data_IF_763779680645
#
_entry.id   IF_763779680645
#
_cell.length_a   1.000
_cell.length_b   1.000
_cell.length_c   1.000
_cell.angle_alpha   90.00
_cell.angle_beta   90.00
_cell.angle_gamma   90.00
#
_symmetry.space_group_name_H-M   'P 1'
#
loop_
_entity.id
_entity.type
_entity.pdbx_description
1 polymer ?
#
# COMPACT_ATOMS: atom_id res chain seq x y z
N UNK A 1 4.78 20.33 -8.97
CA UNK A 1 4.12 20.63 -7.81
C UNK A 1 4.76 21.56 -7.20
N UNK A 2 4.73 22.16 -6.28
CA UNK A 2 5.06 22.97 -4.79
C UNK A 2 6.06 22.24 -4.21
N UNK A 3 5.07 20.63 -3.56
CA UNK A 3 5.48 19.92 -2.49
C UNK A 3 4.99 18.50 -3.35
N UNK A 4 5.41 17.40 -2.74
CA UNK A 4 5.03 16.27 -2.56
C UNK A 4 4.02 15.90 -2.26
N UNK A 5 3.46 14.90 -2.56
CA UNK A 5 2.08 14.69 -2.12
C UNK A 5 1.61 12.76 -1.55
N UNK A 6 0.83 12.54 -0.56
CA UNK A 6 0.68 11.42 -0.28
C UNK A 6 -1.03 11.81 -0.20
N UNK A 7 -1.31 10.38 -0.47
CA UNK A 7 -2.96 10.52 -0.81
C UNK A 7 -3.20 8.94 -0.01
N UNK A 8 -4.71 9.12 0.59
CA UNK A 8 -5.08 7.92 1.34
C UNK A 8 -6.30 7.97 0.85
N UNK A 9 -6.85 6.61 0.51
CA UNK A 9 -8.08 6.41 -0.92
C UNK A 9 -9.07 6.03 0.52
N UNK A 10 -10.45 6.33 0.82
CA UNK A 10 -11.52 5.73 1.69
C UNK A 10 -11.65 4.26 0.41
N UNK A 11 -12.05 3.24 1.30
CA UNK A 11 -12.37 1.97 1.25
C UNK A 11 -13.49 1.35 1.28
N UNK A 12 -14.57 1.87 1.20
CA UNK A 12 -16.00 1.40 1.25
C UNK A 12 -16.66 0.83 2.90
N UNK A 13 -17.16 -0.38 2.74
CA UNK A 13 -17.70 -1.14 3.60
C UNK A 13 -16.76 -2.13 3.92
N UNK A 14 -15.79 -2.49 3.32
CA UNK A 14 -14.99 -3.54 3.67
C UNK A 14 -13.19 -2.53 3.75
N UNK A 15 -12.61 -3.31 4.69
CA UNK A 15 -11.12 -2.84 4.67
C UNK A 15 -10.71 -2.69 3.65
N UNK A 16 -9.39 -2.27 3.63
CA UNK A 16 -8.61 -2.23 2.09
C UNK A 16 -7.00 -1.21 2.31
N UNK A 17 -6.20 -1.02 1.12
CA UNK A 17 -4.94 0.05 1.70
C UNK A 17 -4.74 0.06 0.11
N UNK A 18 -4.43 1.11 -0.30
CA UNK A 18 -4.47 1.80 -1.71
C UNK A 18 -3.57 3.19 -1.34
N UNK A 19 -2.83 3.70 -1.64
CA UNK A 19 -1.83 5.00 -1.09
C UNK A 19 -1.17 5.54 -2.53
N UNK A 20 -1.57 6.35 -2.82
CA UNK A 20 -0.35 7.00 -3.92
C UNK A 20 0.24 8.34 -3.37
N UNK A 21 1.74 8.53 -3.57
CA UNK A 21 2.66 8.94 -3.71
C UNK A 21 3.05 9.46 -5.11
N UNK A 22 3.02 11.09 -5.17
CA UNK A 22 3.46 11.74 -5.89
C UNK A 22 4.59 12.95 -5.71
N UNK A 23 5.72 12.57 -6.01
CA UNK A 23 6.92 13.52 -5.54
C UNK A 23 6.73 14.97 -6.73
N UNK A 24 7.49 15.78 -6.09
CA UNK A 24 7.52 16.82 -6.70
C UNK A 24 9.46 16.89 -7.18
N UNK A 25 9.48 15.54 -7.99
CA UNK A 25 11.06 15.98 -8.77
C UNK A 25 10.93 16.23 -10.15
N UNK A 26 11.98 15.83 -10.61
CA UNK A 26 11.59 15.94 -12.33
C UNK A 26 11.10 15.32 -13.24
N UNK A 27 10.78 14.15 -13.01
CA UNK A 27 9.73 13.26 -13.43
C UNK A 27 8.42 13.37 -12.90
N UNK A 28 8.27 13.88 -11.84
CA UNK A 28 6.87 13.61 -11.06
C UNK A 28 6.37 12.28 -10.65
N UNK A 29 7.63 11.93 -10.39
CA UNK A 29 7.41 10.09 -10.12
C UNK A 29 6.24 9.70 -9.33
N UNK A 30 5.56 8.59 -9.87
CA UNK A 30 4.21 8.66 -9.29
C UNK A 30 4.51 6.84 -9.00
N UNK A 31 4.03 6.71 -7.42
CA UNK A 31 4.80 5.44 -6.63
C UNK A 31 3.24 5.20 -6.22
N UNK A 32 2.64 4.04 -6.38
CA UNK A 32 1.78 3.32 -5.87
C UNK A 32 1.83 2.43 -5.11
N UNK A 33 1.35 2.11 -3.67
CA UNK A 33 1.52 1.23 -2.62
C UNK A 33 -0.35 0.56 -2.59
N UNK A 34 0.00 -0.45 -2.31
CA UNK A 34 -1.04 -1.74 -2.78
C UNK A 34 -2.33 -1.31 -3.44
N UNK A 35 -3.78 -1.76 -4.24
CA UNK A 35 -4.79 -1.29 -5.00
C UNK A 35 -6.33 -1.91 -3.96
N UNK A 36 -7.06 -1.00 -3.76
CA UNK A 36 -8.12 -1.20 -3.06
C UNK A 36 -9.26 -0.40 -3.85
N UNK A 37 -9.93 -0.83 -5.18
CA UNK A 37 -10.38 0.00 -5.78
C UNK A 37 -11.68 -1.28 -6.19
N UNK A 38 -13.22 -0.42 -5.17
CA UNK A 38 -14.13 -0.83 -5.37
C UNK A 38 -15.13 -1.21 -6.89
N UNK A 39 -15.98 -1.99 -7.04
CA UNK A 39 -16.96 -1.97 -8.31
C UNK A 39 -17.62 -1.08 -8.39
N UNK A 40 -18.18 -0.38 -7.21
CA UNK A 40 -19.11 0.51 -7.59
C UNK A 40 -18.53 2.23 -6.52
N UNK A 41 -18.75 3.11 -6.71
CA UNK A 41 -18.81 4.17 -5.79
C UNK A 41 -18.61 4.19 -4.18
N UNK A 42 -18.16 4.75 -3.42
CA UNK A 42 -18.12 4.47 -2.01
C UNK A 42 -19.64 5.41 -1.57
N UNK A 43 -19.73 6.75 -2.66
CA UNK A 43 -20.24 7.80 -2.10
C UNK A 43 -20.89 8.58 -3.34
N UNK A 44 -21.66 8.97 -3.61
CA UNK A 44 -22.61 9.35 -4.75
C UNK A 44 -21.17 10.54 -5.45
N UNK A 45 -20.45 11.29 -4.91
CA UNK A 45 -19.32 11.98 -5.11
C UNK A 45 -17.78 11.45 -4.95
N UNK A 46 -17.67 9.94 -4.58
CA UNK A 46 -16.56 9.39 -3.98
C UNK A 46 -16.58 8.13 -4.83
N UNK A 47 -15.76 7.93 -6.39
CA UNK A 47 -15.84 7.23 -7.33
C UNK A 47 -14.01 6.65 -6.73
N UNK A 48 -13.42 5.90 -6.34
CA UNK A 48 -12.27 5.63 -5.66
C UNK A 48 -11.74 5.48 -7.29
N UNK A 49 -11.96 4.78 -8.58
CA UNK A 49 -11.27 4.22 -9.27
C UNK A 49 -11.12 5.91 -9.55
N UNK A 50 -12.55 7.08 -10.10
CA UNK A 50 -11.94 7.79 -10.81
C UNK A 50 -10.88 8.87 -9.61
N UNK A 51 -10.84 8.79 -8.38
CA UNK A 51 -9.38 9.41 -7.64
C UNK A 51 -8.78 9.06 -7.80
N UNK A 52 -8.39 8.22 -8.12
CA UNK A 52 -6.99 7.19 -8.55
C UNK A 52 -6.75 8.23 -9.77
N UNK A 53 -7.65 8.05 -10.91
CA UNK A 53 -7.06 8.48 -12.18
C UNK A 53 -7.33 10.16 -12.76
N UNK A 54 -8.10 10.48 -11.83
CA UNK A 54 -7.66 12.14 -11.73
C UNK A 54 -6.32 12.74 -11.41
N UNK A 55 -5.36 11.67 -10.77
CA UNK A 55 -4.37 12.08 -10.20
C UNK A 55 -3.28 11.44 -11.06
N UNK A 56 -3.63 10.55 -11.65
CA UNK A 56 -2.41 10.01 -12.88
C UNK A 56 -2.03 10.33 -13.72
N UNK A 57 -1.00 10.70 -14.24
CA UNK A 57 0.04 11.36 -15.21
C UNK A 57 -0.85 10.29 -16.08
N UNK A 58 -0.68 10.55 -17.53
CA UNK A 58 -0.92 9.95 -19.03
C UNK A 58 0.50 9.59 -19.70
N UNK A 59 0.46 8.53 -20.40
CA UNK A 59 2.12 9.02 -21.25
C UNK A 59 1.85 9.13 -22.63
N UNK A 60 2.39 9.21 -23.48
CA UNK A 60 2.02 9.61 -24.95
C UNK A 60 1.40 9.29 -26.01
N UNK A 61 0.77 7.87 -25.55
CA UNK A 61 -0.12 7.24 -25.87
C UNK A 61 -1.95 7.44 -25.29
N UNK A 62 -1.76 8.49 -24.28
CA UNK A 62 -2.81 8.92 -23.23
C UNK A 62 -2.89 7.71 -22.35
N UNK A 63 -2.22 6.73 -22.23
CA UNK A 63 -2.86 5.60 -21.33
C UNK A 63 -1.87 6.86 -19.67
N UNK A 64 -3.29 6.10 -18.65
CA UNK A 64 -2.77 6.32 -17.33
C UNK A 64 -1.76 5.28 -16.81
N UNK A 65 -0.80 5.85 -16.12
CA UNK A 65 0.35 5.57 -15.49
C UNK A 65 0.92 5.62 -14.39
N UNK A 66 1.67 4.52 -13.10
CA UNK A 66 2.35 4.58 -12.63
C UNK A 66 3.56 4.29 -12.41
N UNK A 67 4.67 4.91 -12.08
CA UNK A 67 6.29 4.59 -12.50
C UNK A 67 6.50 3.72 -11.49
N UNK A 68 6.35 3.67 -10.20
CA UNK A 68 6.07 2.26 -9.58
C UNK A 68 4.68 1.50 -8.93
N UNK A 69 4.60 0.34 -9.11
CA UNK A 69 3.45 -0.17 -8.02
C UNK A 69 4.15 -1.25 -7.35
N UNK A 70 4.04 -1.00 -5.81
CA UNK A 70 4.24 -1.57 -4.71
C UNK A 70 3.44 -2.56 -4.10
N UNK A 71 3.09 -3.74 -4.15
CA UNK A 71 2.60 -4.57 -3.42
C UNK A 71 2.97 -4.74 -2.35
N UNK A 72 2.21 -4.63 -1.03
CA UNK A 72 2.81 -5.01 0.27
C UNK A 72 2.95 -6.84 0.81
N UNK A 73 1.85 -7.07 0.17
CA UNK A 73 1.63 -8.56 0.03
C UNK A 73 -0.23 -8.94 -0.53
N UNK A 74 -0.01 -10.35 -0.61
CA UNK A 74 -1.66 -10.79 -1.26
C UNK A 74 -3.01 -11.18 -1.06
N UNK A 75 -3.06 -10.14 -0.74
CA UNK A 75 -4.47 -10.75 0.56
C UNK A 75 -5.37 -9.78 -0.43
N UNK A 76 -6.64 -9.91 -0.44
CA UNK A 76 -7.31 -9.33 -1.77
C UNK A 76 -7.93 -7.78 -1.33
N UNK A 77 -7.79 -7.65 -0.17
CA UNK A 77 -7.81 -6.28 0.09
C UNK A 77 -7.08 -4.63 0.07
N UNK A 78 -5.71 -5.48 -0.77
CA UNK A 78 -4.38 -4.76 -0.99
C UNK A 78 -4.25 -4.97 -2.99
N UNK A 79 -5.07 -5.93 -3.15
CA UNK A 79 -5.67 -6.20 -4.76
C UNK A 79 -6.86 -5.77 -5.30
N UNK A 80 -8.02 -5.57 -4.77
CA UNK A 80 -9.26 -5.36 -4.79
C UNK A 80 -9.08 -4.11 -6.42
N UNK A 81 -9.74 -4.82 -7.30
CA UNK A 81 -9.51 -4.28 -8.54
C UNK A 81 -8.73 -4.51 -9.35
N UNK A 82 -7.50 -5.13 -9.37
CA UNK A 82 -5.98 -5.14 -9.64
C UNK A 82 -6.43 -5.42 -11.21
N UNK A 83 -6.74 -6.94 -11.77
CA UNK A 83 -7.27 -7.34 -12.75
C UNK A 83 -7.80 -6.22 -13.61
N UNK A 84 -9.00 -5.95 -13.32
CA UNK A 84 -9.53 -4.52 -14.44
C UNK A 84 -9.30 -3.75 -14.72
N UNK A 85 -8.43 -2.58 -13.14
CA UNK A 85 -7.96 -1.01 -13.86
C UNK A 85 -6.11 -1.25 -14.11
N UNK A 86 -5.44 -2.57 -13.92
CA UNK A 86 -4.05 -2.49 -14.30
C UNK A 86 -3.80 -3.60 -15.72
N UNK A 87 -2.97 -2.84 -16.38
CA UNK A 87 -2.56 -3.21 -17.48
C UNK A 87 -1.37 -4.94 -16.70
N UNK A 88 -1.50 -6.02 -17.39
CA UNK A 88 -0.84 -6.75 -17.17
C UNK A 88 -0.13 -7.63 -18.45
N UNK A 89 0.99 -8.03 -18.74
CA UNK A 89 1.80 -8.67 -20.42
C UNK A 89 2.70 -7.46 -20.99
N UNK A 90 3.13 -7.57 -21.74
CA UNK A 90 3.81 -6.55 -22.39
C UNK A 90 2.72 -5.68 -23.32
N UNK A 91 3.49 -4.03 -22.76
CA UNK A 91 2.95 -2.98 -23.74
C UNK A 91 2.89 -2.94 -25.06
N UNK A 92 3.30 -3.96 -25.77
CA UNK A 92 3.13 -4.36 -27.02
C UNK A 92 2.32 -4.42 -27.39
N UNK A 93 1.58 -5.38 -25.96
CA UNK A 93 0.04 -6.41 -26.57
C UNK A 93 -0.98 -5.62 -25.76
N UNK A 94 -0.76 -3.94 -25.56
CA UNK A 94 -1.67 -3.25 -24.96
C UNK A 94 -2.39 -2.92 -25.64
N UNK A 95 -3.99 -2.89 -25.07
CA UNK A 95 -4.90 -2.64 -25.91
C UNK A 95 -5.67 -1.04 -25.83
N UNK A 96 -4.63 -0.38 -26.94
CA UNK A 96 -5.26 1.59 -26.77
C UNK A 96 -6.26 1.69 -27.66
N UNK A 97 -7.61 0.54 -28.03
CA UNK A 97 -8.65 0.83 -28.87
C UNK A 97 -10.23 0.69 -27.67
N UNK A 98 -9.60 0.10 -26.34
CA UNK A 98 -10.58 0.03 -25.63
C UNK A 98 -11.14 2.04 -24.92
N UNK A 99 -12.54 1.44 -24.32
CA UNK A 99 -13.15 2.60 -23.99
C UNK A 99 -12.22 3.21 -22.72
N UNK A 100 -12.18 2.37 -21.75
CA UNK A 100 -11.39 2.80 -20.29
C UNK A 100 -9.77 1.89 -20.70
N UNK A 101 -8.73 2.98 -20.90
CA UNK A 101 -7.32 2.25 -20.57
C UNK A 101 -7.43 2.43 -19.41
N UNK A 102 -6.24 0.81 -19.46
CA UNK A 102 -6.43 0.18 -18.16
C UNK A 102 -4.58 1.21 -17.99
N UNK A 103 -4.56 1.35 -16.39
CA UNK A 103 -3.75 2.27 -15.62
C UNK A 103 -1.95 1.00 -15.91
N UNK A 104 -0.92 1.60 -16.62
CA UNK A 104 0.70 0.80 -17.11
C UNK A 104 0.87 0.84 -15.67
N UNK A 105 1.37 -0.32 -15.12
CA UNK A 105 2.71 0.05 -14.35
C UNK A 105 3.59 -0.49 -14.93
N UNK A 106 4.72 0.42 -15.04
CA UNK A 106 5.95 0.58 -15.31
C UNK A 106 7.23 0.06 -14.44
N UNK A 107 7.08 0.08 -13.32
CA UNK A 107 8.01 -1.13 -12.29
C UNK A 107 7.34 -1.60 -11.15
N UNK A 108 7.25 -3.19 -11.17
CA UNK A 108 6.46 -3.57 -9.87
C UNK A 108 7.09 -4.37 -9.26
N UNK A 109 6.70 -4.32 -7.78
CA UNK A 109 7.47 -4.47 -6.38
C UNK A 109 6.68 -5.71 -5.52
N UNK A 110 7.13 -6.70 -5.42
CA UNK A 110 6.74 -7.41 -4.40
C UNK A 110 7.89 -8.31 -3.87
N UNK A 111 7.14 -8.69 -2.97
CA UNK A 111 7.79 -9.48 -1.90
C UNK A 111 7.98 -10.97 -2.21
N UNK A 112 9.14 -11.74 -2.45
CA UNK A 112 9.82 -13.05 -3.15
C UNK A 112 8.22 -14.06 -2.95
N UNK A 113 7.46 -13.82 -2.13
CA UNK A 113 6.53 -14.71 -1.70
C UNK A 113 5.15 -14.95 -2.99
N UNK A 114 5.71 -14.04 -3.68
CA UNK A 114 4.42 -14.24 -5.02
C UNK A 114 4.85 -15.92 -5.75
N UNK A 115 5.60 -16.66 -5.87
CA UNK A 115 6.26 -17.64 -5.56
C UNK A 115 5.43 -18.88 -4.95
N UNK A 116 5.27 -18.12 -3.83
CA UNK A 116 4.51 -19.63 -2.80
C UNK A 116 3.13 -19.94 -3.54
N UNK A 117 2.72 -20.79 -3.83
CA UNK A 117 1.26 -21.17 -4.37
C UNK A 117 0.31 -21.05 -2.93
N UNK A 118 -1.01 -20.48 -3.78
CA UNK A 118 -1.93 -21.25 -2.69
C UNK A 118 -2.38 -22.27 -2.10
N UNK A 119 -2.45 -22.51 -0.71
CA UNK A 119 -2.63 -23.80 0.51
C UNK A 119 -4.28 -23.67 0.50
N UNK A 120 -4.26 -25.14 1.63
CA UNK A 120 -5.66 -25.19 2.43
C UNK A 120 -5.89 -23.94 2.94
N UNK A 121 -4.55 -23.07 3.89
CA UNK A 121 -4.79 -22.32 4.92
C UNK A 121 -4.07 -20.62 4.19
N UNK A 122 -3.98 -20.53 3.04
CA UNK A 122 -3.57 -19.41 2.22
C UNK A 122 -4.21 -19.43 1.11
N UNK A 123 -5.48 -19.05 0.90
CA UNK A 123 -6.31 -19.11 -0.37
C UNK A 123 -5.95 -17.60 -1.43
N UNK A 124 -5.37 -17.81 -2.25
CA UNK A 124 -4.92 -16.64 -3.40
C UNK A 124 -6.33 -16.40 -4.03
N UNK A 125 -7.03 -14.82 -3.74
CA UNK A 125 -7.80 -14.03 -4.87
C UNK A 125 -7.68 -14.11 -6.65
N UNK A 126 -8.37 -14.07 -7.37
CA UNK A 126 -8.39 -14.27 -8.57
C UNK A 126 -7.19 -12.72 -8.48
N UNK A 127 -7.23 -11.74 -8.42
CA UNK A 127 -6.38 -10.75 -8.42
C UNK A 127 -5.05 -11.07 -8.24
N UNK A 128 -4.83 -11.46 -7.29
CA UNK A 128 -3.44 -12.38 -6.39
C UNK A 128 -2.76 -12.94 -7.50
N UNK A 129 -3.46 -13.98 -8.09
CA UNK A 129 -3.02 -14.97 -8.97
C UNK A 129 -2.66 -14.31 -10.48
N UNK A 130 -3.24 -13.06 -10.68
CA UNK A 130 -2.93 -12.62 -11.93
C UNK A 130 -1.80 -11.70 -11.73
N UNK A 131 -1.74 -10.88 -10.19
CA UNK A 131 -0.57 -10.15 -9.65
C UNK A 131 0.70 -11.21 -9.66
N UNK A 132 1.05 -12.09 -9.33
CA UNK A 132 1.84 -13.05 -9.55
C UNK A 132 2.02 -13.59 -10.66
N UNK A 133 1.37 -14.14 -11.48
CA UNK A 133 1.31 -14.33 -13.11
C UNK A 133 2.15 -13.41 -13.95
N UNK A 134 2.21 -12.15 -13.24
CA UNK A 134 2.79 -10.86 -14.22
C UNK A 134 4.27 -10.93 -13.21
N UNK A 135 4.20 -10.63 -12.30
CA UNK A 135 5.66 -10.40 -11.29
C UNK A 135 6.42 -11.94 -11.88
N UNK A 136 6.23 -13.21 -12.07
CA UNK A 136 6.94 -14.00 -12.40
C UNK A 136 7.70 -13.81 -14.08
N UNK A 137 6.38 -13.44 -14.91
CA UNK A 137 6.91 -12.70 -16.70
C UNK A 137 7.79 -12.12 -16.20
N UNK A 138 7.54 -11.08 -15.71
CA UNK A 138 8.91 -9.75 -15.65
C UNK A 138 10.41 -10.61 -14.68
N UNK A 139 10.35 -11.25 -14.12
CA UNK A 139 11.13 -12.09 -13.46
C UNK A 139 12.09 -12.88 -14.42
N UNK A 140 10.83 -13.38 -15.19
CA UNK A 140 11.45 -14.76 -16.67
C UNK A 140 11.80 -14.24 -17.35
N UNK A 141 11.64 -12.55 -17.58
CA UNK A 141 12.45 -11.62 -18.94
C UNK A 141 13.60 -11.65 -18.80
N UNK A 142 13.85 -10.91 -17.11
CA UNK A 142 15.28 -10.27 -16.42
C UNK A 142 16.03 -11.35 -16.69
N UNK A 143 15.59 -12.93 -16.27
CA UNK A 143 16.43 -13.72 -15.92
C UNK A 143 17.42 -14.46 -16.89
N UNK A 144 16.61 -14.22 -18.20
CA UNK A 144 16.46 -14.74 -19.31
C UNK A 144 17.52 -13.44 -20.08
N UNK A 145 17.52 -12.31 -19.90
CA UNK A 145 18.16 -11.61 -20.80
C UNK A 145 19.15 -10.81 -19.80
N UNK A 146 19.45 -11.09 -18.72
CA UNK A 146 20.05 -10.89 -17.77
C UNK A 146 19.91 -9.06 -17.47
N UNK A 147 19.26 -8.28 -17.70
CA UNK A 147 19.40 -6.71 -18.05
C UNK A 147 18.23 -6.83 -17.20
N UNK A 148 17.98 -5.29 -17.05
CA UNK A 148 16.76 -4.21 -16.64
C UNK A 148 16.03 -4.20 -18.11
N UNK A 149 14.79 -4.31 -17.74
CA UNK A 149 13.74 -4.44 -19.30
C UNK A 149 13.24 -3.23 -19.15
N UNK A 150 12.54 -2.84 -19.92
CA UNK A 150 11.59 -1.67 -20.85
C UNK A 150 10.38 -1.44 -19.84
N UNK A 151 9.80 -0.26 -19.56
CA UNK A 151 9.19 0.47 -18.96
C UNK A 151 7.52 -0.90 -19.10
N UNK A 152 7.14 -1.02 -18.41
CA UNK A 152 6.13 -2.48 -18.50
C UNK A 152 6.92 -3.15 -18.16
N UNK A 153 7.86 -3.75 -17.48
CA UNK A 153 8.30 -5.20 -17.84
C UNK A 153 9.39 -4.90 -16.90
N UNK A 154 9.57 -4.21 -15.91
CA UNK A 154 10.75 -4.03 -15.05
C UNK A 154 9.77 -4.30 -13.31
N UNK A 155 10.59 -5.19 -13.01
CA UNK A 155 10.27 -6.02 -11.64
C UNK A 155 11.49 -5.61 -10.76
N UNK A 156 10.66 -5.57 -9.35
CA UNK A 156 11.98 -5.38 -8.58
C UNK A 156 11.31 -6.61 -7.31
N UNK A 157 12.01 -7.36 -6.79
CA UNK A 157 11.57 -8.13 -5.58
C UNK A 157 12.12 -8.14 -4.25
N UNK A 158 11.15 -7.84 -3.05
CA UNK A 158 11.82 -7.75 -1.70
C UNK A 158 11.96 -8.80 -0.77
N UNK A 159 13.13 -9.11 -0.49
CA UNK A 159 13.43 -9.91 0.45
C UNK A 159 14.34 -11.45 -0.24
N UNK A 160 14.85 -12.27 0.54
CA UNK A 160 15.38 -13.44 0.16
C UNK A 160 14.12 -14.59 0.03
N UNK A 161 14.36 -15.59 -0.82
CA UNK A 161 13.61 -16.79 -0.86
C UNK A 161 14.66 -17.81 -0.55
N UNK A 162 14.01 -18.59 0.58
CA UNK A 162 14.70 -19.64 0.82
C UNK A 162 14.76 -20.84 0.44
N UNK A 163 14.78 -20.87 -0.91
CA UNK A 163 14.91 -22.30 -1.81
C UNK A 163 15.83 -21.51 -2.90
N UNK A 164 16.98 -20.39 -2.54
CA UNK A 164 17.24 -19.92 -3.48
C UNK A 164 16.72 -19.35 -5.15
N UNK A 165 15.91 -18.52 -4.76
CA UNK A 165 15.22 -18.37 -6.29
C UNK A 165 15.22 -17.41 -6.26
N UNK A 166 16.08 -16.05 -5.46
CA UNK A 166 16.48 -14.86 -5.57
C UNK A 166 17.98 -14.85 -5.76
N UNK A 167 18.60 -15.78 -5.72
CA UNK A 167 19.96 -15.90 -6.85
C UNK A 167 20.42 -15.66 -7.96
N UNK A 168 21.27 -14.29 -7.81
CA UNK A 168 21.49 -14.16 -9.72
C UNK A 168 20.45 -12.94 -9.86
N UNK A 169 19.65 -12.63 -9.25
CA UNK A 169 18.50 -11.49 -9.13
C UNK A 169 19.10 -9.92 -8.60
N UNK A 170 20.22 -9.75 -8.71
CA UNK A 170 20.91 -8.47 -7.35
C UNK A 170 20.45 -7.30 -8.21
N UNK A 171 20.31 -7.22 -9.24
CA UNK A 171 20.06 -6.16 -9.74
C UNK A 171 18.39 -5.78 -9.79
N UNK A 172 18.09 -6.37 -9.39
CA UNK A 172 16.03 -6.42 -9.12
C UNK A 172 16.00 -7.09 -7.63
N UNK A 173 16.57 -7.00 -6.78
CA UNK A 173 16.47 -7.50 -5.52
C UNK A 173 17.06 -6.51 -4.58
N UNK A 174 16.29 -6.41 -3.52
CA UNK A 174 16.30 -5.37 -2.05
C UNK A 174 16.33 -6.40 -0.84
N UNK A 175 16.95 -6.47 -0.09
CA UNK A 175 17.24 -7.37 0.86
C UNK A 175 16.78 -6.78 2.45
N UNK A 176 16.11 -7.21 3.42
CA UNK A 176 16.13 -6.42 4.58
C UNK A 176 17.23 -5.74 5.03
N UNK A 177 16.96 -4.39 5.43
CA UNK A 177 18.42 -3.41 5.74
C UNK A 177 18.75 -2.92 4.71
N UNK A 178 18.35 -3.33 3.28
CA UNK A 178 18.45 -2.18 1.94
C UNK A 178 18.10 -0.92 2.07
N UNK A 179 19.12 0.04 1.34
CA UNK A 179 18.41 1.39 1.18
C UNK A 179 17.91 1.37 -0.30
N UNK A 180 17.47 2.49 -1.09
CA UNK A 180 16.74 2.62 -2.00
C UNK A 180 16.62 4.05 -2.79
N UNK A 181 17.14 4.62 -3.58
CA UNK A 181 16.54 5.68 -4.27
C UNK A 181 16.19 5.41 -5.42
N UNK A 182 15.96 4.59 -6.23
CA UNK A 182 15.75 4.53 -7.66
C UNK A 182 14.50 4.29 -7.56
N UNK A 183 13.90 4.80 -8.46
CA UNK A 183 12.28 4.48 -9.02
C UNK A 183 12.16 4.10 -10.57
N UNK A 184 11.61 3.06 -10.80
CA UNK A 184 11.59 2.89 -12.34
C UNK A 184 12.62 3.43 -13.17
N UNK A 185 13.93 2.82 -12.54
CA UNK A 185 15.73 2.84 -13.16
C UNK A 185 16.18 3.69 -12.80
N UNK A 186 15.00 4.99 -12.52
CA UNK A 186 15.64 6.08 -12.12
C UNK A 186 16.60 6.13 -10.63
N UNK A 187 17.41 6.85 -10.15
CA UNK A 187 17.76 7.51 -9.23
C UNK A 187 17.34 8.87 -9.10
N UNK A 188 16.68 8.89 -7.77
CA UNK A 188 16.24 10.44 -7.18
C UNK A 188 16.36 10.60 -5.81
N UNK A 189 18.00 10.14 -5.52
CA UNK A 189 18.62 10.45 -3.86
C UNK A 189 17.97 11.89 -3.52
N UNK A 190 18.55 13.06 -3.89
CA UNK A 190 17.59 13.90 -3.63
C UNK A 190 16.71 14.51 -3.19
N UNK A 191 15.57 13.51 -4.11
CA UNK A 191 13.93 13.08 -3.29
C UNK A 191 13.31 11.98 -2.10
N UNK A 192 14.17 11.17 -2.57
CA UNK A 192 13.32 9.62 -1.99
C UNK A 192 14.68 8.96 -1.65
N UNK A 193 14.44 8.59 -0.46
CA UNK A 193 15.06 7.58 0.48
C UNK A 193 14.64 6.31 1.07
N UNK A 194 14.40 4.98 1.00
CA UNK A 194 13.57 4.06 0.90
C UNK A 194 14.56 2.87 2.05
N UNK A 195 14.13 2.57 3.02
CA UNK A 195 14.57 1.83 3.99
C UNK A 195 13.52 0.18 3.79
N UNK A 196 13.93 -0.88 3.41
CA UNK A 196 13.26 -1.94 3.94
C UNK A 196 13.24 -2.79 5.22
N UNK A 197 12.28 -2.86 5.91
CA UNK A 197 12.04 -2.83 7.22
C UNK A 197 11.95 -4.92 7.17
N UNK A 198 11.06 -5.39 6.25
CA UNK A 198 10.37 -6.80 6.08
C UNK A 198 10.24 -6.90 4.86
N UNK A 199 9.54 -7.96 4.51
CA UNK A 199 9.42 -9.29 5.69
C UNK A 199 10.68 -9.94 6.14
N UNK A 200 9.72 -10.21 7.16
CA UNK A 200 10.89 -10.67 8.36
C UNK A 200 11.86 -12.28 7.91
N UNK A 201 12.49 -12.36 8.40
CA UNK A 201 13.14 -13.83 7.60
C UNK A 201 12.54 -14.39 9.01
N UNK A 202 12.59 -16.11 8.85
CA UNK A 202 12.46 -17.41 9.80
C UNK A 202 13.98 -17.00 11.08
N UNK A 203 13.46 -17.10 12.25
CA UNK A 203 14.38 -16.87 13.01
C UNK A 203 14.91 -18.13 13.49
N UNK A 204 16.77 -18.66 13.70
CA UNK A 204 17.10 -19.95 13.45
C UNK A 204 16.38 -20.43 14.66
N UNK A 205 15.64 -20.64 15.70
CA UNK A 205 14.90 -21.09 16.38
C UNK A 205 13.07 -21.54 16.52
N UNK A 206 13.11 -20.62 15.62
CA UNK A 206 11.42 -20.33 15.61
C UNK A 206 10.97 -21.65 13.86
N UNK A 207 9.74 -22.19 15.35
CA UNK A 207 8.90 -22.92 14.22
C UNK A 207 8.55 -22.87 12.87
N UNK A 208 8.35 -23.84 12.04
CA UNK A 208 8.11 -23.33 10.32
C UNK A 208 6.98 -23.04 10.58
N UNK A 209 5.92 -23.29 11.37
CA UNK A 209 4.46 -22.89 11.14
C UNK A 209 4.53 -21.89 11.67
N UNK A 210 4.74 -21.44 13.04
CA UNK A 210 4.49 -20.18 13.43
C UNK A 210 5.01 -18.81 12.59
N UNK A 211 6.55 -19.46 11.70
CA UNK A 211 6.90 -18.26 10.63
C UNK A 211 5.96 -18.24 9.54
N UNK A 212 4.99 -19.12 8.85
CA UNK A 212 4.38 -19.14 7.91
C UNK A 212 3.05 -18.61 7.55
N UNK A 213 3.24 -17.28 9.00
CA UNK A 213 2.09 -16.66 9.06
C UNK A 213 1.85 -15.32 7.84
N UNK A 214 0.98 -15.22 7.38
CA UNK A 214 0.56 -14.61 5.91
C UNK A 214 1.17 -13.24 6.57
N UNK A 215 1.18 -12.28 7.32
CA UNK A 215 1.03 -11.33 7.27
C UNK A 215 2.04 -10.48 8.13
N UNK A 216 3.12 -11.65 8.75
CA UNK A 216 4.79 -11.37 9.24
C UNK A 216 5.77 -11.42 7.60
N UNK A 217 5.59 -11.46 6.61
CA UNK A 217 5.44 -11.64 5.33
C UNK A 217 5.09 -10.23 4.36
N UNK A 218 4.73 -9.18 4.78
CA UNK A 218 4.50 -8.12 4.25
C UNK A 218 5.05 -7.01 4.23
N UNK A 219 5.75 -6.61 2.98
CA UNK A 219 6.69 -5.37 3.05
C UNK A 219 6.40 -4.19 4.25
N UNK A 220 7.36 -3.88 5.27
CA UNK A 220 7.03 -2.94 5.65
C UNK A 220 8.83 -1.77 5.14
N UNK A 221 8.11 -0.58 4.86
CA UNK A 221 9.26 0.33 4.19
C UNK A 221 9.01 1.93 4.99
N UNK A 222 10.14 2.24 5.55
CA UNK A 222 9.99 3.76 5.44
C UNK A 222 10.76 4.36 4.69
N UNK A 223 10.00 5.16 4.04
CA UNK A 223 10.59 6.41 3.13
C UNK A 223 10.40 7.73 3.42
N UNK A 224 11.63 8.32 3.18
CA UNK A 224 11.73 9.88 3.73
C UNK A 224 12.14 10.15 2.53
N UNK A 225 10.90 11.41 2.37
CA UNK A 225 10.86 12.09 1.21
C UNK A 225 10.83 13.72 1.77
N UNK A 226 12.22 13.59 0.98
CA UNK A 226 12.96 15.59 0.91
C UNK A 226 12.16 16.76 0.69
N UNK A 227 11.67 17.56 1.35
CA UNK A 227 11.54 18.90 1.25
C UNK A 227 12.41 19.73 1.38
N UNK A 228 13.34 20.38 0.69
CA UNK A 228 14.43 21.23 1.27
C UNK A 228 15.52 20.59 1.94
N UNK A 229 15.44 20.75 3.09
CA UNK A 229 16.54 20.42 4.41
C UNK A 229 15.55 19.80 4.95
N UNK A 230 14.47 19.31 4.97
CA UNK A 230 13.98 18.39 6.02
C UNK A 230 13.52 17.21 5.40
N UNK A 231 13.31 15.70 5.73
CA UNK A 231 12.54 14.63 4.88
C UNK A 231 11.30 14.20 5.90
N UNK A 232 10.41 14.02 4.91
CA UNK A 232 9.45 13.21 5.21
C UNK A 232 9.26 12.29 5.78
N UNK A 233 8.92 11.65 7.04
CA UNK A 233 8.66 9.97 6.98
C UNK A 233 7.70 9.20 7.02
N UNK A 234 7.86 8.71 6.13
CA UNK A 234 6.38 7.43 5.95
C UNK A 234 6.57 6.25 6.15
N UNK A 235 5.87 5.89 6.77
CA UNK A 235 5.73 4.59 7.37
C UNK A 235 5.08 4.08 7.05
N UNK A 236 5.73 3.05 5.77
CA UNK A 236 4.46 1.94 5.09
C UNK A 236 4.17 0.38 6.11
N UNK A 237 3.21 0.02 7.42
CA UNK A 237 3.35 -0.61 8.15
C UNK A 237 2.62 -2.36 7.22
N UNK A 238 1.76 -2.14 6.13
CA UNK A 238 0.78 -2.82 5.34
C UNK A 238 -0.03 -3.51 6.63
N UNK A 239 0.18 -5.09 6.60
CA UNK A 239 -0.63 -6.24 7.39
C UNK A 239 0.30 -6.80 8.62
N UNK A 240 1.43 -5.60 8.96
CA UNK A 240 2.37 -6.14 9.93
C UNK A 240 1.95 -6.55 11.28
N UNK A 241 1.60 -7.35 12.18
CA UNK A 241 1.20 -7.77 13.22
C UNK A 241 2.27 -7.77 14.15
N UNK A 242 1.59 -8.12 15.60
CA UNK A 242 2.56 -7.60 17.25
C UNK A 242 3.91 -8.46 16.64
N UNK A 243 3.97 -9.36 16.27
CA UNK A 243 5.79 -9.88 16.39
C UNK A 243 6.68 -9.04 15.16
N UNK A 244 5.72 -8.78 14.66
CA UNK A 244 6.91 -7.85 13.23
C UNK A 244 7.19 -6.99 14.04
N UNK A 245 6.47 -5.71 14.52
CA UNK A 245 6.49 -4.82 15.41
C UNK A 245 7.89 -5.20 16.80
N UNK A 246 7.72 -6.20 17.37
CA UNK A 246 8.27 -6.69 18.25
C UNK A 246 9.61 -7.02 18.09
N UNK A 247 9.99 -7.76 16.65
CA UNK A 247 11.05 -8.04 16.15
C UNK A 247 11.74 -6.81 15.37
N UNK A 248 11.05 -5.67 15.00
CA UNK A 248 11.49 -4.40 14.31
C UNK A 248 12.30 -4.44 15.63
N UNK A 249 11.45 -3.71 16.80
CA UNK A 249 11.96 -2.94 18.20
C UNK A 249 12.84 -3.61 18.70
N UNK A 250 13.05 -5.49 18.41
CA UNK A 250 14.51 -6.24 19.21
C UNK A 250 15.63 -5.55 18.14
N UNK A 251 15.58 -5.81 17.14
CA UNK A 251 16.88 -4.77 16.05
C UNK A 251 16.82 -3.87 15.88
N UNK A 252 16.24 -2.65 16.38
CA UNK A 252 16.07 -1.15 16.24
C UNK A 252 15.96 -0.32 17.33
N UNK A 253 15.88 -0.90 18.55
CA UNK A 253 15.64 -0.10 19.94
C UNK A 253 17.07 0.72 20.29
N UNK A 254 18.22 0.32 19.56
CA UNK A 254 19.09 1.29 20.00
C UNK A 254 19.42 2.23 18.41
N UNK A 255 18.34 2.21 17.61
CA UNK A 255 18.72 3.05 16.40
C UNK A 255 17.54 3.49 15.95
N UNK A 256 16.45 3.42 16.77
CA UNK A 256 15.08 4.01 16.34
C UNK A 256 14.46 4.90 15.09
N UNK A 257 16.15 5.85 14.96
CA UNK A 257 15.87 6.42 13.67
C UNK A 257 15.26 5.66 12.38
N UNK A 258 15.23 4.61 11.94
CA UNK A 258 14.64 3.34 11.41
C UNK A 258 13.49 3.08 11.36
N UNK A 259 12.81 3.80 12.39
CA UNK A 259 10.98 3.10 13.47
C UNK A 259 10.28 4.38 13.26
N UNK A 260 11.01 5.42 12.93
CA UNK A 260 10.71 7.26 13.17
C UNK A 260 9.85 7.34 11.37
N UNK A 261 8.40 7.83 12.11
CA UNK A 261 7.74 8.75 11.19
C UNK A 261 6.86 9.86 11.50
N UNK A 262 6.39 10.46 10.67
CA UNK A 262 5.73 11.74 10.28
C UNK A 262 4.58 11.53 9.94
N UNK A 263 3.99 10.12 9.27
CA UNK A 263 3.13 9.17 8.69
C UNK A 263 3.16 8.07 9.00
N UNK A 264 2.61 7.22 9.87
CA UNK A 264 2.27 5.84 9.87
C UNK A 264 1.64 5.39 9.43
N UNK A 265 0.89 4.65 8.45
CA UNK A 265 0.28 3.89 7.99
C UNK A 265 -0.71 2.35 8.95
N UNK A 266 -1.43 2.99 9.90
CA UNK A 266 -1.97 2.24 10.64
C UNK A 266 -1.62 0.73 10.48
N UNK A 267 -1.39 -0.05 11.32
CA UNK A 267 -0.89 -1.43 10.75
C UNK A 267 -2.09 -2.55 10.27
N UNK A 268 -2.24 -3.05 9.76
CA UNK A 268 -3.31 -4.10 9.42
C UNK A 268 -4.91 -3.52 9.66
N UNK A 269 -5.03 -2.50 9.00
CA UNK A 269 -6.13 -1.78 8.55
C UNK A 269 -6.45 -1.06 10.35
N UNK A 270 -5.74 -0.59 11.35
CA UNK A 270 -5.96 -0.49 12.84
C UNK A 270 -6.56 -1.56 13.49
N UNK A 271 -5.88 -2.59 13.15
CA UNK A 271 -5.89 -4.23 13.91
C UNK A 271 -5.30 -4.34 15.57
N UNK A 272 -6.04 -5.20 16.63
CA UNK A 272 -5.38 -4.62 17.51
C UNK A 272 -4.14 -5.86 17.43
N UNK A 273 -4.69 -6.62 16.62
CA UNK A 273 -3.41 -7.89 16.74
C UNK A 273 -2.16 -7.50 16.19
N UNK A 274 -2.08 -5.69 15.59
CA UNK A 274 -0.59 -5.26 15.57
C UNK A 274 -0.22 -4.63 16.87
N UNK A 275 -0.90 -4.88 17.93
CA UNK A 275 -0.51 -4.41 19.03
C UNK A 275 -0.49 -5.46 20.45
N UNK A 276 -1.01 -6.31 20.25
CA UNK A 276 -1.40 -7.54 21.10
C UNK A 276 -1.32 -8.89 20.15
N UNK A 277 -0.91 -10.25 20.94
CA UNK A 277 -0.95 -11.32 20.86
C UNK A 277 -2.12 -12.02 21.10
N UNK A 278 -3.10 -11.11 22.48
CA UNK A 278 -4.18 -11.50 23.10
C UNK A 278 -5.33 -11.29 21.80
N UNK A 279 -6.43 -11.63 21.75
CA UNK A 279 -8.03 -11.58 20.90
C UNK A 279 -9.18 -11.05 22.15
N UNK A 280 -9.14 -9.80 21.76
CA UNK A 280 -10.22 -8.48 22.39
C UNK A 280 -11.16 -9.61 22.53
N UNK A 281 -11.94 -10.43 22.05
CA UNK A 281 -13.32 -11.67 22.01
C UNK A 281 -13.29 -12.73 22.84
N UNK A 282 -11.76 -13.23 23.26
CA UNK A 282 -11.53 -14.50 23.43
C UNK A 282 -10.84 -14.34 24.68
N UNK A 283 -9.66 -13.86 25.72
CA UNK A 283 -9.27 -13.29 26.19
C UNK A 283 -10.25 -12.23 27.37
N UNK A 284 -9.64 -12.84 28.38
CA UNK A 284 -10.47 -12.21 29.27
C UNK A 284 -10.23 -11.09 29.99
N UNK A 285 -8.87 -10.45 29.65
CA UNK A 285 -8.21 -9.25 30.17
C UNK A 285 -7.10 -9.27 28.65
N UNK A 286 -7.30 -9.02 27.80
CA UNK A 286 -6.11 -8.46 26.61
C UNK A 286 -5.35 -7.42 27.01
N UNK A 287 -3.96 -7.67 26.96
CA UNK A 287 -2.91 -7.16 27.12
C UNK A 287 -2.43 -6.44 25.60
N UNK A 288 -2.13 -5.11 26.00
CA UNK A 288 -1.05 -4.29 24.58
C UNK A 288 0.45 -4.83 25.03
N UNK A 289 1.09 -5.92 23.55
CA UNK A 289 2.15 -6.53 23.71
C UNK A 289 3.38 -4.66 23.61
N UNK A 290 4.04 -4.66 25.20
CA UNK A 290 4.60 -3.31 24.98
C UNK A 290 6.14 -2.96 24.07
N UNK A 291 6.49 -3.83 23.42
CA UNK A 291 7.63 -3.61 22.50
C UNK A 291 7.05 -3.25 21.52
N UNK A 292 6.02 -3.89 20.33
CA UNK A 292 4.86 -3.39 19.67
C UNK A 292 4.63 -2.09 19.84
N UNK A 293 3.75 -1.99 21.23
CA UNK A 293 3.67 -0.64 21.11
C UNK A 293 5.04 0.50 20.99
N UNK A 294 5.86 -0.14 21.41
CA UNK A 294 7.29 0.95 21.75
C UNK A 294 7.62 1.16 20.45
N UNK A 295 7.64 0.23 19.26
CA UNK A 295 8.51 0.57 18.33
C UNK A 295 7.40 1.00 17.06
N UNK A 296 6.10 1.02 17.46
CA UNK A 296 4.84 1.45 16.57
C UNK A 296 4.90 3.52 17.15
N UNK A 297 5.44 3.76 18.71
CA UNK A 297 5.67 5.32 19.23
C UNK A 297 6.69 5.63 18.89
N UNK A 298 7.14 5.01 18.10
CA UNK A 298 8.61 6.40 17.42
C UNK A 298 7.88 7.61 16.36
N UNK A 299 6.93 8.07 16.83
CA UNK A 299 6.69 9.02 16.12
C UNK A 299 7.06 10.16 16.27
N UNK A 300 7.61 11.37 14.79
CA UNK A 300 7.91 12.76 15.35
C UNK A 300 7.25 13.62 16.41
N UNK A 301 7.66 14.99 17.01
CA UNK A 301 7.02 16.22 16.33
C UNK A 301 5.75 16.48 15.57
N UNK A 302 4.23 16.29 15.87
CA UNK A 302 3.22 16.77 14.97
C UNK A 302 2.88 15.53 14.00
N UNK A 303 3.57 14.27 14.07
CA UNK A 303 3.03 13.16 13.44
C UNK A 303 1.91 12.45 13.33
N UNK A 304 1.34 12.00 12.36
CA UNK A 304 -0.26 12.04 12.27
C UNK A 304 -0.58 10.34 11.76
N UNK A 305 -1.18 9.83 12.39
CA UNK A 305 -1.55 7.92 12.06
C UNK A 305 -2.67 8.15 11.04
N UNK A 306 -3.14 7.06 10.22
CA UNK A 306 -3.43 6.99 9.00
C UNK A 306 -3.75 5.58 8.92
N UNK A 307 -5.47 5.34 9.73
CA UNK A 307 -6.08 4.06 9.44
C UNK A 307 -6.88 3.97 8.04
N UNK A 308 -6.34 3.11 7.32
CA UNK A 308 -7.05 2.91 5.96
C UNK A 308 -8.18 1.46 6.12
N UNK A 309 -9.03 1.92 6.39
CA UNK A 309 -10.07 1.40 6.88
C UNK A 309 -11.52 1.54 6.43
N UNK A 310 -12.75 0.87 6.53
CA UNK A 310 -13.81 1.11 7.28
C UNK A 310 -14.28 1.84 8.56
N UNK A 311 -14.87 2.39 8.68
CA UNK A 311 -15.34 3.10 9.44
C UNK A 311 -15.40 2.50 11.36
N UNK A 312 -14.33 2.97 12.00
CA UNK A 312 -14.27 2.17 13.57
C UNK A 312 -15.56 1.97 14.58
N UNK A 313 -15.57 1.31 14.92
CA UNK A 313 -17.12 1.19 15.76
C UNK A 313 -16.71 0.34 16.68
N UNK A 314 -17.13 0.83 18.14
CA UNK A 314 -17.13 -0.11 19.44
C UNK A 314 -17.06 -1.13 19.77
N UNK A 315 -18.01 -1.75 19.14
CA UNK A 315 -18.04 -3.62 19.23
C UNK A 315 -16.88 -4.06 18.48
N UNK A 316 -16.83 -5.25 19.06
CA UNK A 316 -15.73 -6.19 19.02
C UNK A 316 -15.13 -6.76 17.84
N UNK A 317 -14.77 -5.87 16.83
CA UNK A 317 -15.07 -6.17 15.59
C UNK A 317 -13.33 -5.41 15.40
N UNK A 318 -12.50 -6.76 14.83
CA UNK A 318 -10.97 -6.75 14.59
C UNK A 318 -10.67 -6.97 12.98
N UNK A 319 -10.08 -6.45 12.39
CA UNK A 319 -9.97 -5.45 12.01
C UNK A 319 -11.10 -4.48 11.71
N UNK A 320 -11.29 -3.05 11.56
CA UNK A 320 -10.41 -2.45 12.69
C UNK A 320 -10.45 -2.60 14.00
N UNK A 321 -9.77 -2.10 15.14
CA UNK A 321 -10.31 -2.34 16.78
C UNK A 321 -10.57 -1.03 16.87
N UNK A 322 -11.48 -0.31 17.89
CA UNK A 322 -11.61 0.78 18.92
C UNK A 322 -10.03 0.94 19.57
N UNK A 323 -10.08 -0.87 20.60
CA UNK A 323 -9.11 -0.89 21.24
C UNK A 323 -7.47 -0.29 20.70
N UNK A 324 -7.52 -0.65 19.63
CA UNK A 324 -6.12 -0.14 18.57
C UNK A 324 -5.94 1.19 18.52
N UNK A 325 -6.89 1.69 18.08
CA UNK A 325 -7.40 2.83 17.50
C UNK A 325 -7.05 3.93 18.97
N UNK A 326 -7.73 3.33 20.14
CA UNK A 326 -7.26 4.54 21.37
C UNK A 326 -6.24 4.02 21.93
N UNK A 327 -4.93 3.12 21.60
CA UNK A 327 -3.84 3.35 21.83
C UNK A 327 -2.98 3.77 20.43
N UNK A 328 -3.36 4.32 19.54
CA UNK A 328 -2.56 4.83 18.28
C UNK A 328 -2.99 6.50 18.38
N UNK A 329 -4.08 6.82 19.16
CA UNK A 329 -4.42 8.08 19.69
C UNK A 329 -3.35 8.35 20.86
N UNK A 330 -3.02 7.73 21.52
CA UNK A 330 -2.34 7.90 22.46
C UNK A 330 -1.04 7.96 22.71
N UNK A 331 -0.57 7.95 21.29
CA UNK A 331 0.52 8.05 20.24
C UNK A 331 0.96 9.17 20.03
N UNK A 332 -0.25 9.71 19.16
CA UNK A 332 -0.21 10.61 18.40
C UNK A 332 -1.18 12.35 18.67
N UNK A 333 -2.50 12.16 19.49
CA UNK A 333 -3.58 12.85 20.16
C UNK A 333 -4.79 12.60 18.89
N UNK A 334 -5.98 12.56 19.22
CA UNK A 334 -7.11 12.78 19.21
C UNK A 334 -6.97 13.46 17.28
N UNK A 335 -6.87 14.61 17.06
CA UNK A 335 -6.93 15.15 16.28
C UNK A 335 -5.45 14.97 15.27
N UNK A 336 -4.77 14.25 15.00
CA UNK A 336 -3.87 13.34 14.69
C UNK A 336 -3.69 11.86 13.99
N UNK A 337 -5.44 11.51 14.61
CA UNK A 337 -5.35 10.11 13.77
C UNK A 337 -6.63 10.20 12.55
N UNK A 338 -6.90 9.86 12.14
CA UNK A 338 -7.14 10.07 10.82
C UNK A 338 -7.71 8.25 10.29
N UNK A 339 -9.38 8.22 10.49
CA UNK A 339 -9.78 7.16 8.91
C UNK A 339 -10.02 7.53 7.79
N UNK A 340 -10.23 6.66 6.79
CA UNK A 340 -10.04 7.28 5.64
C UNK A 340 -11.64 7.23 5.25
N UNK A 341 -12.21 6.36 5.96
CA UNK A 341 -13.82 6.46 5.92
C UNK A 341 -14.40 7.29 6.69
N UNK A 342 -13.68 7.60 7.75
CA UNK A 342 -14.19 8.85 8.52
C UNK A 342 -14.03 10.46 8.02
N UNK A 343 -13.21 10.71 7.19
CA UNK A 343 -12.94 11.85 6.28
C UNK A 343 -13.60 11.90 5.14
N UNK A 344 -13.78 13.59 5.05
CA UNK A 344 -14.35 14.21 5.96
C UNK A 344 -15.09 14.14 7.23
N UNK A 345 -16.14 13.27 6.18
CA UNK A 345 -17.32 12.75 6.88
C UNK A 345 -18.01 11.43 6.95
N UNK A 346 -18.40 10.55 7.33
CA UNK A 346 -18.69 9.26 7.13
C UNK A 346 -19.73 8.94 5.97
N UNK A 347 -20.80 9.98 6.50
CA UNK A 347 -21.65 9.79 4.88
C UNK A 347 -21.00 10.13 3.88
N UNK A 348 -19.94 11.06 3.25
CA UNK A 348 -19.28 11.30 2.37
C UNK A 348 -17.93 11.30 2.40
N UNK A 349 -17.22 10.23 2.39
CA UNK A 349 -15.56 9.90 2.87
C UNK A 349 -15.31 10.43 1.39
N UNK A 350 -14.17 10.90 1.16
CA UNK A 350 -13.25 11.63 0.18
C UNK A 350 -11.72 11.38 0.65
N UNK A 351 -10.98 10.78 -0.30
CA UNK A 351 -9.16 10.86 0.04
C UNK A 351 -8.17 11.61 0.55
N UNK A 352 -8.04 11.46 1.85
CA UNK A 352 -7.34 12.20 2.47
C UNK A 352 -5.89 12.52 1.96
N UNK A 353 -5.45 13.54 1.42
CA UNK A 353 -4.12 14.29 0.85
C UNK A 353 -3.26 14.96 1.96
N UNK A 354 -2.00 14.41 1.99
CA UNK A 354 -1.14 15.57 2.42
C UNK A 354 0.00 16.53 1.48
N UNK A 355 0.25 17.72 1.76
CA UNK A 355 1.53 18.00 1.14
C UNK A 355 2.91 17.66 2.14
N UNK A 356 3.61 16.94 1.10
CA UNK A 356 5.00 16.72 2.40
C UNK A 356 6.08 18.13 2.02
N UNK A 357 5.54 18.98 3.20
CA UNK A 357 6.56 20.52 3.14
C UNK A 357 7.84 20.39 4.00
N UNK A 358 8.77 21.67 4.00
CA UNK A 358 9.93 21.90 4.96
C UNK A 358 9.26 21.85 6.16
N UNK A 359 8.05 22.48 6.90
CA UNK A 359 7.59 22.39 7.62
C UNK A 359 7.12 20.75 8.33
N UNK A 360 7.29 19.45 7.42
CA UNK A 360 6.64 18.22 7.89
C UNK A 360 4.76 18.09 7.02
N UNK A 361 4.34 17.00 7.29
CA UNK A 361 2.67 16.94 6.56
C UNK A 361 2.45 17.70 6.83
N UNK A 362 1.53 18.14 5.78
CA UNK A 362 0.46 19.54 6.42
C UNK A 362 -1.16 18.94 5.34
N UNK A 363 -2.07 18.33 6.01
CA UNK A 363 -3.11 18.08 5.19
C UNK A 363 -3.82 18.67 4.59
N UNK A 364 -4.14 18.86 3.73
CA UNK A 364 -4.74 19.23 2.20
C UNK A 364 -6.57 19.58 2.59
N UNK A 365 -6.41 21.51 2.36
CA UNK A 365 -8.30 21.19 2.37
C UNK A 365 -9.16 20.45 1.35
N UNK A 366 -10.13 20.06 1.55
CA UNK A 366 -11.55 19.84 0.81
C UNK A 366 -11.52 20.47 -0.87
N UNK A 367 -11.85 20.02 -1.81
CA UNK A 367 -12.40 20.31 -2.92
C UNK A 367 -13.66 20.30 -3.04
N UNK A 368 -14.58 21.67 -3.34
CA UNK A 368 -15.94 20.91 -3.57
C UNK A 368 -15.76 20.64 -5.45
N UNK A 369 -16.61 18.88 -5.35
CA UNK A 369 -16.51 18.24 -6.33
C UNK A 369 -17.94 18.64 -6.81
N UNK A 370 -18.18 18.45 -8.37
CA UNK A 370 -19.36 18.90 -8.95
C UNK A 370 -19.99 17.13 -9.04
N UNK A 371 -21.40 17.27 -8.01
CA UNK A 371 -21.84 15.71 -8.51
C UNK A 371 -21.74 15.26 -10.10
N UNK A 372 -21.09 13.68 -9.85
CA UNK A 372 -20.91 12.19 -10.27
C UNK A 372 -22.65 12.64 -11.42
N UNK A 373 -22.96 12.86 -12.34
CA UNK A 373 -24.51 13.10 -13.37
C UNK A 373 -24.18 11.13 -13.28
N UNK A 374 -24.87 10.23 -13.19
CA UNK A 374 -25.18 8.78 -13.58
C UNK A 374 -26.35 8.82 -14.76
N UNK A 375 -24.89 8.52 -15.62
CA UNK A 375 -25.81 8.33 -17.20
C UNK A 375 -26.14 7.03 -17.00
N UNK A 376 -27.36 6.75 -16.78
CA UNK A 376 -27.83 5.76 -16.49
C UNK A 376 -27.83 5.04 -18.38
N UNK A 377 -27.18 3.74 -17.78
CA UNK A 377 -26.63 2.75 -19.63
C UNK A 377 -28.13 2.24 -19.80
N UNK A 378 -29.70 2.93 -20.39
CA UNK A 378 -30.78 2.54 -20.84
C UNK A 378 -30.41 1.29 -21.61
N UNK A 379 -30.54 0.16 -20.95
CA UNK A 379 -30.86 -1.27 -21.78
C UNK A 379 -31.86 -1.09 -22.87
N UNK A 380 -31.78 -0.62 -24.66
CA UNK A 380 -32.63 -0.80 -25.74
C UNK A 380 -32.75 -2.39 -25.44
N UNK A 381 -33.64 -2.19 -24.46
CA UNK A 381 -34.66 -3.24 -24.68
C UNK A 381 -35.39 -2.80 -25.94
N UNK A 382 -35.49 -3.54 -27.34
CA UNK A 382 -36.09 -3.75 -28.23
C UNK A 382 -38.14 -3.87 -28.19
N UNK A 383 -38.48 -3.20 -28.35
CA UNK A 383 -39.71 -2.90 -28.62
C UNK A 383 -40.33 -4.14 -29.35
N UNK A 384 -40.81 -4.85 -29.53
CA UNK A 384 -41.25 -5.54 -30.51
C UNK A 384 -42.43 -4.46 -31.59
N UNK A 385 -42.71 -4.43 -32.80
CA UNK A 385 -43.03 -4.06 -33.40
C UNK A 385 -45.16 -4.81 -33.75
N UNK A 386 -46.16 -4.52 -33.42
CA UNK A 386 -46.75 -5.11 -34.09
C UNK A 386 -47.46 -5.02 -34.87
N UNK A 387 -47.57 -5.36 -35.91
CA UNK A 387 -47.97 -5.65 -37.34
C UNK A 387 -48.61 -7.14 -37.58
#
# INVERSE_FOLDING_TARGET
MANSTVTFFPVGEKNGGMTLIKLNDANKTTILIDCSIGDEAIADHCDVNQELRDRLPVDSNGRPYVDAFILTHRHEDHLKGFQRHFNTGSLDDYKDDEDELKIVIREMWSSQNFWKPSSENYKLCDNAKAFNKEIKRRVELYSKDKSIQSEGDRVIIVGKDPEGRTDGLEEINYDIGDTFCKINNINIPSKLNGFILSPIEQQEDEDGKCFTDKNRQSIVIQLNVSQGTKNNKLLIAADAECLVWETLWEKHKDDTEKLEYDILYAPHHCSWHSLSYDSLSKDDDPQVCEDAKKALSQANEGACIVAQCRIIKGSDEDPPSEAAKDEYIDIVGEDQFYCTNEHPDEEKPEPIEFNLTGMGPQKRGIKEKAMLSVAALSSTKESYQHG
#
